data_IF_418882359796
#
_entry.id   IF_418882359796
#
_cell.length_a   1.000
_cell.length_b   1.000
_cell.length_c   1.000
_cell.angle_alpha   90.00
_cell.angle_beta   90.00
_cell.angle_gamma   90.00
#
_symmetry.space_group_name_H-M   'P 1'
#
loop_
_entity.id
_entity.type
_entity.pdbx_description
1 polymer ?
#
# COMPACT_ATOMS: atom_id res chain seq x y z
N UNK A 1 -18.36 10.01 14.55
CA UNK A 1 -17.06 9.50 14.51
C UNK A 1 -16.53 9.44 16.12
N UNK A 2 -15.58 8.35 16.54
CA UNK A 2 -14.79 8.12 17.88
C UNK A 2 -14.08 9.47 17.17
N UNK A 3 -13.43 9.82 18.29
CA UNK A 3 -12.26 10.44 18.52
C UNK A 3 -10.96 10.15 18.49
N UNK A 4 -10.01 10.22 17.14
CA UNK A 4 -9.11 9.66 17.00
C UNK A 4 -7.85 9.77 18.30
N UNK A 5 -7.54 8.91 18.69
CA UNK A 5 -6.26 9.38 20.24
C UNK A 5 -4.64 8.66 19.61
N UNK A 6 -4.55 7.84 18.45
CA UNK A 6 -3.04 7.67 18.86
C UNK A 6 -3.31 7.05 16.79
N UNK A 7 -2.11 7.34 15.91
CA UNK A 7 -2.04 7.24 14.72
C UNK A 7 -0.34 6.73 15.05
N UNK A 8 -0.69 5.80 14.04
CA UNK A 8 0.93 5.20 14.42
C UNK A 8 0.94 5.05 12.45
N UNK A 9 2.46 5.46 11.97
CA UNK A 9 3.16 5.40 10.94
C UNK A 9 4.27 5.11 10.55
N UNK A 10 3.81 3.19 9.74
CA UNK A 10 4.89 2.53 9.73
C UNK A 10 5.77 2.38 8.25
N UNK A 11 6.96 2.03 8.08
CA UNK A 11 7.70 2.19 7.35
C UNK A 11 8.76 1.04 7.18
N UNK A 12 8.80 0.54 5.92
CA UNK A 12 10.39 -0.62 5.89
C UNK A 12 9.73 -1.89 6.51
N UNK A 13 7.86 -2.28 6.35
CA UNK A 13 7.84 -3.23 6.38
C UNK A 13 8.45 -4.45 5.44
N UNK A 14 8.68 -3.89 4.24
CA UNK A 14 9.91 -4.40 3.31
C UNK A 14 11.59 -3.25 3.40
N UNK A 15 12.07 -4.18 3.92
CA UNK A 15 13.45 -3.82 4.47
C UNK A 15 14.14 -2.68 2.56
N UNK A 16 13.91 -3.49 1.75
CA UNK A 16 14.29 -2.43 0.39
C UNK A 16 13.56 -1.21 -0.16
N UNK A 17 12.42 -1.18 0.24
CA UNK A 17 11.43 0.10 -0.18
C UNK A 17 12.26 1.44 0.98
N UNK A 18 13.11 2.01 0.37
CA UNK A 18 13.78 2.86 1.04
C UNK A 18 12.80 4.17 1.33
N UNK A 19 12.00 4.51 0.84
CA UNK A 19 11.00 6.06 1.20
C UNK A 19 10.41 5.99 2.28
N UNK A 20 9.49 4.99 2.70
CA UNK A 20 8.86 4.50 4.15
C UNK A 20 10.05 4.36 5.13
N UNK A 21 11.15 3.53 5.37
CA UNK A 21 12.26 3.80 5.60
C UNK A 21 12.86 5.02 6.35
N UNK A 22 13.09 5.75 5.80
CA UNK A 22 14.43 6.93 5.23
C UNK A 22 12.73 8.13 6.37
N UNK A 23 11.86 8.22 5.87
CA UNK A 23 10.43 9.15 6.39
C UNK A 23 10.44 8.51 7.82
N UNK A 24 10.19 7.49 8.19
CA UNK A 24 10.21 6.88 9.41
C UNK A 24 11.38 7.52 10.42
N UNK A 25 12.45 6.88 10.26
CA UNK A 25 13.60 7.82 10.68
C UNK A 25 13.56 8.74 10.54
N UNK A 26 13.40 10.00 9.76
CA UNK A 26 13.37 11.32 9.67
C UNK A 26 12.05 11.91 11.00
N UNK A 27 11.17 11.56 10.84
CA UNK A 27 10.18 11.24 11.75
C UNK A 27 10.50 11.16 13.38
N UNK A 28 11.32 9.91 13.27
CA UNK A 28 12.01 9.21 15.29
C UNK A 28 12.96 10.12 15.24
N UNK A 29 13.96 10.94 14.58
CA UNK A 29 14.84 12.17 14.70
C UNK A 29 13.81 13.19 15.12
N UNK A 30 12.93 13.62 13.99
CA UNK A 30 12.35 14.93 13.94
C UNK A 30 10.39 14.99 14.68
N UNK A 31 10.51 14.26 15.61
CA UNK A 31 8.84 14.23 15.97
C UNK A 31 7.65 15.60 16.04
N UNK A 32 8.92 16.22 15.80
CA UNK A 32 7.39 17.92 15.51
C UNK A 32 6.94 17.97 14.21
N UNK A 33 7.85 17.52 13.04
CA UNK A 33 7.06 16.98 12.23
C UNK A 33 5.62 17.05 11.77
N UNK A 34 5.57 15.28 12.64
CA UNK A 34 4.24 14.62 12.31
C UNK A 34 3.49 14.82 13.87
N UNK A 35 3.72 15.66 14.96
CA UNK A 35 2.79 15.89 15.93
C UNK A 35 1.81 16.64 15.67
N UNK A 36 0.66 16.03 16.02
CA UNK A 36 -0.73 17.10 15.85
C UNK A 36 -1.28 17.39 17.63
N UNK A 37 -1.96 18.35 18.07
CA UNK A 37 -2.19 18.81 18.98
C UNK A 37 -3.30 17.61 19.70
N UNK A 38 -4.58 17.39 19.09
CA UNK A 38 -5.52 15.91 19.31
C UNK A 38 -5.32 14.62 19.30
N UNK A 39 -4.10 14.36 18.69
CA UNK A 39 -3.76 12.75 19.18
C UNK A 39 -2.12 13.02 18.96
N UNK A 40 -1.96 11.68 19.51
CA UNK A 40 0.02 10.72 19.50
C UNK A 40 -0.17 10.19 18.11
N UNK A 41 1.10 10.63 17.92
CA UNK A 41 1.53 9.99 16.21
C UNK A 41 2.81 8.93 16.63
N UNK A 42 2.79 7.69 16.70
CA UNK A 42 3.94 6.76 16.67
C UNK A 42 4.63 6.74 15.27
N UNK A 43 6.21 6.78 15.00
CA UNK A 43 6.87 6.22 13.80
C UNK A 43 7.66 4.98 14.09
N UNK A 44 7.29 4.07 13.01
CA UNK A 44 7.71 2.62 13.80
C UNK A 44 8.44 1.89 12.37
N UNK A 45 9.30 1.52 12.61
CA UNK A 45 10.45 0.55 11.61
C UNK A 45 9.46 -0.63 11.55
N UNK A 46 8.91 -1.12 10.46
CA UNK A 46 8.89 -2.60 10.11
C UNK A 46 9.65 -3.34 10.43
N UNK A 47 10.49 -4.23 9.71
CA UNK A 47 11.29 -5.31 9.68
C UNK A 47 12.69 -4.96 9.60
N UNK A 48 13.38 -4.27 11.37
CA UNK A 48 14.60 -3.98 11.26
C UNK A 48 15.29 -5.25 10.53
N UNK A 49 15.35 -6.04 10.85
CA UNK A 49 16.47 -7.04 10.18
C UNK A 49 16.52 -6.69 8.48
N UNK A 50 15.54 -7.22 8.27
CA UNK A 50 15.73 -7.17 6.49
C UNK A 50 15.70 -5.45 6.03
N UNK A 51 15.90 -4.67 6.94
CA UNK A 51 15.88 -3.09 6.85
C UNK A 51 18.00 -3.11 6.38
N UNK A 52 18.01 -3.64 7.59
CA UNK A 52 19.99 -3.96 7.27
C UNK A 52 20.39 -4.59 6.74
N UNK A 53 19.71 -5.64 6.26
CA UNK A 53 20.05 -6.38 5.16
C UNK A 53 19.78 -5.79 3.24
N UNK A 54 19.55 -5.14 3.19
CA UNK A 54 18.79 -4.08 2.50
C UNK A 54 17.84 -5.17 1.59
N UNK A 55 17.02 -6.12 1.97
CA UNK A 55 16.31 -7.20 1.54
C UNK A 55 14.52 -6.73 1.56
N UNK A 56 13.51 -6.99 1.06
CA UNK A 56 12.22 -7.25 1.22
C UNK A 56 12.21 -8.11 2.58
N UNK A 57 12.67 -9.28 3.03
CA UNK A 57 12.47 -9.83 4.21
C UNK A 57 13.68 -10.93 4.29
N UNK A 58 13.59 -11.36 5.71
CA UNK A 58 14.57 -12.53 6.41
C UNK A 58 14.10 -13.39 5.66
N UNK A 59 13.20 -14.17 6.66
CA UNK A 59 12.54 -15.35 6.24
C UNK A 59 11.58 -15.67 5.30
N UNK A 60 10.33 -14.76 5.28
CA UNK A 60 9.13 -14.65 4.47
C UNK A 60 8.25 -13.03 4.72
N UNK A 61 7.64 -12.83 4.29
CA UNK A 61 6.87 -11.17 4.03
C UNK A 61 6.29 -11.09 5.00
N UNK A 62 6.99 -10.24 6.02
CA UNK A 62 6.68 -9.88 6.90
C UNK A 62 4.57 -9.40 7.05
N UNK A 63 4.57 -8.85 5.89
CA UNK A 63 3.17 -7.79 5.34
C UNK A 63 2.10 -9.08 5.18
N UNK A 64 2.46 -10.82 5.24
CA UNK A 64 1.43 -11.34 5.55
C UNK A 64 1.52 -11.99 6.79
N UNK A 65 2.04 -11.59 7.87
CA UNK A 65 2.37 -12.43 9.28
C UNK A 65 0.97 -12.15 10.26
N UNK A 66 0.84 -10.71 9.57
CA UNK A 66 -0.94 -10.73 10.74
C UNK A 66 -2.00 -10.81 10.65
N UNK A 67 -2.11 -11.88 11.02
CA UNK A 67 -3.46 -12.73 11.08
C UNK A 67 -3.21 -13.16 12.45
N UNK A 68 -5.05 -13.04 12.59
CA UNK A 68 -5.29 -13.22 13.86
C UNK A 68 -4.46 -14.70 14.80
N UNK A 69 -4.35 -15.64 13.78
CA UNK A 69 -4.07 -16.76 13.85
C UNK A 69 -2.61 -17.06 14.03
N UNK A 70 -1.96 -16.22 13.45
CA UNK A 70 -0.38 -16.11 13.35
C UNK A 70 0.07 -15.14 14.34
N UNK A 71 -0.23 -13.93 14.90
CA UNK A 71 -0.36 -13.44 15.92
C UNK A 71 0.06 -14.23 17.69
N UNK A 72 -1.20 -15.24 17.32
CA UNK A 72 -1.56 -15.77 18.38
C UNK A 72 -0.35 -17.21 18.79
N UNK A 73 -0.10 -17.61 17.63
CA UNK A 73 0.24 -19.29 17.54
C UNK A 73 1.99 -18.83 17.92
N UNK A 74 2.45 -19.06 19.12
CA UNK A 74 3.72 -19.20 19.83
C UNK A 74 4.63 -20.28 19.36
N UNK A 75 3.93 -20.93 18.35
CA UNK A 75 4.71 -22.11 17.61
C UNK A 75 5.56 -21.31 16.20
N UNK A 76 4.93 -20.54 15.80
CA UNK A 76 5.47 -19.74 14.88
C UNK A 76 6.89 -18.92 14.84
N UNK A 77 7.88 -19.42 14.59
CA UNK A 77 9.36 -18.91 15.41
C UNK A 77 10.09 -18.24 13.95
N UNK A 78 9.48 -17.67 13.05
CA UNK A 78 10.03 -17.11 11.81
C UNK A 78 10.57 -15.57 12.12
N UNK A 79 11.67 -15.19 11.85
CA UNK A 79 11.80 -13.85 12.01
C UNK A 79 10.64 -12.67 12.13
N UNK A 80 10.17 -13.35 10.98
CA UNK A 80 8.58 -11.85 10.46
C UNK A 80 7.52 -12.52 11.43
N UNK A 81 7.48 -13.91 11.92
CA UNK A 81 6.42 -13.84 13.03
C UNK A 81 6.59 -12.97 14.25
N UNK A 82 7.95 -13.24 14.62
CA UNK A 82 8.48 -12.96 15.98
C UNK A 82 8.28 -11.24 15.86
N UNK A 83 8.80 -10.48 14.71
CA UNK A 83 8.63 -9.18 14.63
C UNK A 83 7.18 -8.72 14.60
N UNK A 84 5.98 -9.44 14.19
CA UNK A 84 4.79 -9.20 13.64
C UNK A 84 4.19 -8.92 15.40
N UNK A 85 4.34 -9.82 16.09
CA UNK A 85 3.89 -10.10 17.26
C UNK A 85 4.39 -8.55 17.94
N UNK A 86 6.09 -8.89 17.78
CA UNK A 86 6.46 -7.22 18.78
C UNK A 86 5.62 -6.23 17.95
N UNK A 87 5.60 -5.74 16.87
CA UNK A 87 4.76 -4.39 16.26
C UNK A 87 3.62 -4.74 16.93
N UNK A 88 2.92 -5.80 16.71
CA UNK A 88 1.05 -5.75 17.61
C UNK A 88 1.68 -5.04 19.16
N UNK A 89 2.36 -5.27 19.64
CA UNK A 89 2.61 -4.67 21.51
C UNK A 89 2.97 -3.60 20.76
N UNK A 90 3.95 -3.00 20.02
CA UNK A 90 4.08 -1.55 19.86
C UNK A 90 2.79 -0.91 19.70
N UNK A 91 1.62 -1.21 18.82
CA UNK A 91 1.09 -0.94 18.55
C UNK A 91 -0.21 -1.04 19.49
N UNK A 92 -0.53 -1.56 20.51
CA UNK A 92 -1.26 -1.79 21.79
C UNK A 92 -0.62 -1.82 22.92
N UNK A 93 0.20 -0.96 23.03
CA UNK A 93 1.22 -0.92 24.64
C UNK A 93 0.48 -1.54 26.07
N UNK A 94 0.93 -1.96 26.91
CA UNK A 94 0.43 -2.62 28.39
C UNK A 94 -0.38 -1.00 28.69
N UNK A 95 -1.52 -1.39 28.89
CA UNK A 95 -2.89 -0.17 29.25
C UNK A 95 -2.84 1.16 28.50
N UNK A 96 -2.78 0.51 27.28
CA UNK A 96 -3.20 1.91 26.10
C UNK A 96 -3.70 0.84 25.50
N UNK A 97 -5.00 1.69 25.00
CA UNK A 97 -6.13 1.26 23.54
C UNK A 97 -5.19 1.03 22.41
N UNK A 98 -5.40 0.17 21.93
CA UNK A 98 -4.87 -0.10 20.18
C UNK A 98 -5.34 1.15 19.22
N UNK A 99 -3.85 1.70 18.36
CA UNK A 99 -4.01 2.21 17.58
C UNK A 99 -4.95 2.93 16.66
N UNK A 100 -5.69 4.43 16.79
CA UNK A 100 -7.09 4.39 15.97
C UNK A 100 -6.71 4.08 14.11
N UNK A 101 -5.65 4.62 13.77
CA UNK A 101 -5.13 4.95 12.79
C UNK A 101 -3.60 4.05 12.20
N UNK A 102 -3.55 2.99 11.09
CA UNK A 102 -2.47 2.87 10.59
C UNK A 102 -1.86 3.67 9.41
N UNK A 103 -0.87 4.04 9.14
CA UNK A 103 -0.78 4.38 7.41
C UNK A 103 0.76 4.14 7.60
N UNK A 104 0.38 2.40 6.79
CA UNK A 104 1.86 2.11 6.53
C UNK A 104 2.47 2.39 4.50
N UNK A 105 3.60 2.73 4.95
CA UNK A 105 4.52 3.16 3.76
C UNK A 105 5.10 2.08 2.79
N UNK A 106 4.77 2.08 1.56
CA UNK A 106 5.14 1.33 0.80
C UNK A 106 5.65 2.14 -0.36
N UNK A 107 6.40 0.93 -1.58
CA UNK A 107 6.84 1.82 -2.70
C UNK A 107 7.26 0.32 -3.57
N UNK A 108 7.04 1.33 -4.59
CA UNK A 108 6.46 -0.20 -5.71
C UNK A 108 7.23 0.31 -6.87
N UNK A 109 8.03 -0.84 -7.90
CA UNK A 109 8.99 -0.78 -8.98
C UNK A 109 7.63 -0.76 -9.94
N UNK A 110 6.22 -0.97 -9.55
CA UNK A 110 5.23 -0.47 -10.72
C UNK A 110 5.00 1.26 -11.06
N UNK A 111 4.29 1.54 -11.81
CA UNK A 111 4.30 2.83 -12.45
C UNK A 111 3.05 3.69 -11.81
N UNK A 112 2.86 3.15 -10.22
CA UNK A 112 1.49 3.54 -9.90
C UNK A 112 1.22 5.05 -9.33
N UNK A 113 2.33 5.94 -9.51
CA UNK A 113 2.11 7.28 -8.80
C UNK A 113 1.65 7.16 -6.93
N UNK A 114 1.09 8.09 -6.53
CA UNK A 114 0.69 8.45 -5.36
C UNK A 114 -0.42 7.60 -5.34
N UNK A 115 -0.67 6.57 -4.92
CA UNK A 115 -1.71 5.94 -4.40
C UNK A 115 -1.92 5.37 -2.98
N UNK A 116 -3.27 5.63 -2.42
CA UNK A 116 -3.72 4.44 -1.49
C UNK A 116 -4.77 3.58 -1.85
N UNK A 117 -4.46 2.67 -0.71
CA UNK A 117 -4.56 1.17 -0.89
C UNK A 117 -5.82 0.90 0.13
N UNK A 118 -6.74 0.62 -0.04
CA UNK A 118 -7.94 0.77 1.22
C UNK A 118 -8.42 -1.03 0.94
N UNK A 119 -8.46 -1.57 2.50
CA UNK A 119 -9.25 -3.03 2.56
C UNK A 119 -10.56 -2.65 1.98
N UNK A 120 -11.07 -1.78 2.58
CA UNK A 120 -12.95 -2.17 2.10
C UNK A 120 -12.89 -0.81 2.00
N UNK A 121 -14.66 -0.32 1.88
CA UNK A 121 -15.23 1.00 1.77
C UNK A 121 -15.62 1.09 2.82
N UNK A 122 -14.78 1.46 3.92
CA UNK A 122 -15.22 2.38 5.08
C UNK A 122 -15.32 4.27 4.61
N UNK A 123 -16.34 4.25 5.30
CA UNK A 123 -17.04 5.55 5.11
C UNK A 123 -15.62 7.14 5.02
N UNK A 124 -15.06 6.57 6.02
CA UNK A 124 -14.40 7.36 6.73
C UNK A 124 -12.87 7.14 6.05
N UNK A 125 -12.49 6.17 5.43
CA UNK A 125 -11.01 6.18 4.50
C UNK A 125 -11.57 7.25 2.89
N UNK A 126 -12.69 6.29 2.29
CA UNK A 126 -13.45 7.06 1.11
C UNK A 126 -13.55 8.42 1.16
N UNK A 127 -13.69 9.00 2.33
CA UNK A 127 -14.54 10.76 2.33
C UNK A 127 -12.81 11.00 2.27
N UNK A 128 -11.51 10.51 3.45
CA UNK A 128 -10.19 11.05 2.91
C UNK A 128 -9.38 10.66 1.85
N UNK A 129 -9.61 9.77 1.33
CA UNK A 129 -9.54 9.69 -0.39
C UNK A 129 -10.09 10.83 -1.30
N UNK A 130 -10.96 11.43 -0.89
CA UNK A 130 -11.76 12.27 -1.77
C UNK A 130 -11.32 13.78 -1.54
N UNK A 131 -10.87 14.03 -0.15
CA UNK A 131 -9.72 14.74 0.53
C UNK A 131 -8.90 14.96 -0.09
N UNK A 132 -8.14 14.28 -0.27
CA UNK A 132 -6.65 13.86 -0.50
C UNK A 132 -6.67 13.79 -2.27
N UNK A 133 -7.52 13.35 -2.84
CA UNK A 133 -7.80 13.21 -4.44
C UNK A 133 -7.77 14.55 -4.33
N UNK A 134 -8.55 15.45 -3.89
CA UNK A 134 -9.11 17.03 -4.19
C UNK A 134 -8.06 17.89 -3.91
N UNK A 135 -7.03 17.61 -2.89
CA UNK A 135 -6.23 19.15 -3.42
C UNK A 135 -4.65 18.44 -3.83
N UNK A 136 -5.34 16.77 -4.52
CA UNK A 136 -3.97 16.36 -5.21
C UNK A 136 -4.35 15.27 -5.97
N UNK A 137 -4.72 15.61 -7.42
CA UNK A 137 -5.20 15.38 -8.63
C UNK A 137 -4.37 13.82 -9.03
N UNK A 138 -3.20 14.10 -8.54
CA UNK A 138 -2.49 12.41 -9.12
C UNK A 138 -3.06 11.69 -7.81
N UNK A 139 -3.12 11.81 -6.48
CA UNK A 139 -3.55 10.87 -5.59
C UNK A 139 -4.80 9.84 -6.38
N UNK A 140 -4.38 8.51 -6.41
CA UNK A 140 -5.48 7.41 -6.68
C UNK A 140 -5.62 6.88 -5.50
N UNK A 141 -6.59 6.01 -5.54
CA UNK A 141 -7.62 4.81 -4.29
C UNK A 141 -7.40 3.57 -5.29
N UNK A 142 -7.03 2.76 -4.54
CA UNK A 142 -7.46 1.59 -4.64
C UNK A 142 -7.68 0.76 -3.57
N UNK A 143 -9.36 -0.16 -4.08
CA UNK A 143 -9.76 -0.65 -2.86
C UNK A 143 -9.67 -1.86 -3.04
N UNK A 144 -9.13 -3.21 -2.14
CA UNK A 144 -9.47 -4.36 -2.13
C UNK A 144 -10.01 -4.98 -1.32
N UNK A 145 -11.23 -4.98 -1.75
CA UNK A 145 -12.08 -6.51 -0.18
C UNK A 145 -11.53 -7.45 0.21
N UNK A 146 -10.69 -8.22 -0.98
CA UNK A 146 -10.27 -9.14 -0.66
C UNK A 146 -8.91 -9.45 0.17
N UNK A 147 -8.71 -8.75 0.28
CA UNK A 147 -7.15 -8.20 1.00
C UNK A 147 -7.11 -8.54 2.93
N UNK A 148 -8.88 -8.07 3.66
CA UNK A 148 -8.65 -7.95 4.63
C UNK A 148 -8.02 -9.60 5.51
N UNK A 149 -8.17 -9.88 4.91
CA UNK A 149 -7.55 -11.34 5.62
C UNK A 149 -5.87 -12.08 5.06
N UNK A 150 -5.12 -11.23 4.30
CA UNK A 150 -4.32 -11.27 3.91
C UNK A 150 -3.25 -11.38 4.84
N UNK A 151 -3.29 -11.13 6.01
CA UNK A 151 -2.52 -10.80 7.18
C UNK A 151 -1.33 -10.16 7.06
N UNK A 152 -1.70 -8.17 6.62
CA UNK A 152 -1.17 -7.03 6.40
C UNK A 152 -1.37 -6.42 7.23
N UNK A 153 -0.26 -5.70 7.91
CA UNK A 153 -0.47 -4.67 8.73
C UNK A 153 -1.08 -3.82 8.92
N UNK A 154 -1.74 -3.21 8.11
CA UNK A 154 -2.65 -2.13 7.94
C UNK A 154 -4.30 -2.95 8.55
N UNK A 155 -4.46 -4.29 7.95
CA UNK A 155 -5.69 -4.89 8.39
C UNK A 155 -5.78 -5.19 10.25
N UNK A 156 -4.70 -4.82 11.22
CA UNK A 156 -5.04 -5.12 12.31
C UNK A 156 -5.59 -3.61 13.13
N UNK A 157 -6.33 -2.54 11.97
CA UNK A 157 -6.66 -1.83 12.44
C UNK A 157 -8.01 -1.36 11.62
N UNK A 158 -9.07 -0.67 12.39
CA UNK A 158 -10.22 -0.36 10.90
C UNK A 158 -9.60 0.47 10.30
N UNK A 159 -9.28 1.71 10.76
CA UNK A 159 -8.59 2.66 9.75
C UNK A 159 -7.19 3.04 9.01
N UNK A 160 -6.64 1.38 8.78
CA UNK A 160 -5.70 1.18 8.42
C UNK A 160 -5.86 0.88 6.46
N UNK A 161 -4.70 1.47 6.53
CA UNK A 161 -4.20 2.05 5.02
C UNK A 161 -3.11 1.97 4.39
N UNK A 162 -2.46 1.44 3.38
CA UNK A 162 -1.49 2.06 3.01
C UNK A 162 -1.24 3.38 1.92
N UNK A 163 0.18 4.08 1.77
CA UNK A 163 0.39 4.95 1.16
C UNK A 163 1.19 3.96 0.33
N UNK A 164 1.28 3.75 -0.95
CA UNK A 164 2.18 2.92 -2.22
C UNK A 164 2.52 4.08 -2.91
N UNK A 165 3.93 3.81 -3.64
CA UNK A 165 4.33 4.99 -4.73
C UNK A 165 5.45 4.64 -5.32
N UNK A 166 5.48 4.57 -6.55
CA UNK A 166 5.80 4.00 -7.43
C UNK A 166 6.06 4.91 -8.65
N UNK A 167 6.69 4.80 -9.79
CA UNK A 167 7.36 4.05 -10.42
C UNK A 167 9.02 3.88 -9.00
N UNK A 168 9.83 3.16 -8.51
CA UNK A 168 10.99 3.48 -7.84
C UNK A 168 11.56 1.78 -7.62
N UNK A 169 12.83 1.79 -8.06
CA UNK A 169 13.57 0.78 -7.66
C UNK A 169 13.48 -0.03 -6.79
N UNK A 170 13.78 -0.97 -6.08
CA UNK A 170 13.79 -1.44 -4.68
C UNK A 170 15.19 -1.11 -4.22
N UNK A 171 15.42 -0.74 -3.04
CA UNK A 171 17.05 -0.30 -2.87
C UNK A 171 17.15 1.40 -3.36
N UNK A 172 16.48 1.96 -3.84
CA UNK A 172 16.98 3.03 -4.48
C UNK A 172 15.93 4.57 -3.56
N UNK A 173 16.49 5.18 -3.39
CA UNK A 173 15.54 6.38 -2.84
C UNK A 173 15.63 7.76 -4.11
N UNK A 174 14.39 7.89 -4.12
CA UNK A 174 13.84 8.99 -5.12
C UNK A 174 13.67 9.82 -4.68
N UNK A 175 14.04 11.42 -5.07
CA UNK A 175 14.38 12.64 -3.81
C UNK A 175 12.37 13.06 -4.04
N UNK A 176 12.07 13.26 -5.36
CA UNK A 176 10.97 13.38 -5.73
C UNK A 176 9.60 12.80 -5.27
N UNK A 177 9.70 11.60 -5.10
CA UNK A 177 8.89 10.50 -4.51
C UNK A 177 9.29 10.23 -3.06
N UNK A 178 9.89 10.85 -2.34
CA UNK A 178 10.21 10.76 -1.19
C UNK A 178 9.34 12.17 -0.35
N UNK A 179 9.55 13.13 -0.86
CA UNK A 179 9.04 14.43 -0.65
C UNK A 179 7.65 14.54 -0.80
N UNK A 180 7.23 13.74 -2.09
CA UNK A 180 5.72 14.16 -2.00
C UNK A 180 4.44 12.91 -1.53
N UNK A 181 5.22 12.14 -1.03
CA UNK A 181 5.23 10.88 0.13
C UNK A 181 4.88 11.75 1.46
N UNK A 182 5.94 12.82 1.90
CA UNK A 182 6.12 13.30 2.75
C UNK A 182 5.19 14.41 3.01
N UNK A 183 4.46 15.11 2.49
CA UNK A 183 3.82 15.85 1.96
C UNK A 183 2.07 15.14 2.00
N UNK A 184 2.51 14.04 1.15
CA UNK A 184 0.64 13.11 1.52
C UNK A 184 0.81 13.07 3.03
N UNK A 185 1.53 12.26 3.56
CA UNK A 185 1.46 12.10 5.03
C UNK A 185 1.00 13.03 5.99
N UNK A 186 1.81 14.74 5.80
CA UNK A 186 1.63 15.58 6.22
C UNK A 186 -0.31 15.92 6.10
N UNK A 187 -0.65 15.89 4.58
CA UNK A 187 -2.26 16.03 4.28
C UNK A 187 -2.81 14.95 5.18
N UNK A 188 -2.55 14.19 5.41
CA UNK A 188 -3.18 13.13 6.07
C UNK A 188 -3.32 13.35 7.72
N UNK A 189 -2.21 13.69 8.30
CA UNK A 189 -2.43 14.19 9.90
C UNK A 189 -3.45 15.69 10.00
N UNK A 190 -3.25 16.02 8.86
CA UNK A 190 -3.99 17.62 8.88
C UNK A 190 -5.71 17.33 9.05
N UNK A 191 -5.61 16.31 8.07
CA UNK A 191 -6.82 15.96 8.10
C UNK A 191 -7.76 15.22 9.02
N UNK A 192 -6.76 14.22 9.63
CA UNK A 192 -7.62 13.41 11.16
C UNK A 192 -7.33 14.95 12.17
N UNK A 193 -6.86 15.61 12.40
CA UNK A 193 -6.53 17.03 13.18
C UNK A 193 -7.98 17.57 12.91
N UNK A 194 -8.51 18.44 11.52
CA UNK A 194 -9.32 18.29 11.26
C UNK A 194 -10.42 17.84 11.38
N UNK A 195 -10.34 16.61 11.99
CA UNK A 195 -11.79 16.16 11.96
C UNK A 195 -12.08 15.47 13.88
N UNK A 196 -10.71 15.66 13.95
CA UNK A 196 -10.40 15.90 15.31
C UNK A 196 -11.62 17.14 16.26
N UNK A 197 -11.26 18.37 15.31
CA UNK A 197 -11.76 19.55 16.14
C UNK A 197 -13.19 19.75 15.76
N UNK A 198 -13.41 19.09 14.76
CA UNK A 198 -14.82 19.33 14.01
C UNK A 198 -14.83 19.88 13.00
N UNK A 199 -14.12 20.38 12.69
CA UNK A 199 -13.31 21.53 11.31
C UNK A 199 -13.31 20.15 10.36
N UNK A 200 -14.36 19.65 9.92
CA UNK A 200 -13.91 18.65 8.92
C UNK A 200 -13.35 19.51 7.14
N UNK A 201 -12.14 19.02 6.77
CA UNK A 201 -11.93 19.96 5.30
C UNK A 201 -12.74 19.39 4.18
N UNK A 202 -12.88 20.10 3.24
CA UNK A 202 -13.84 20.58 2.37
C UNK A 202 -13.70 19.59 1.52
N UNK A 203 -14.08 18.65 1.48
CA UNK A 203 -14.23 17.39 0.15
C UNK A 203 -14.99 17.77 -0.90
N UNK A 204 -14.59 16.93 -2.11
CA UNK A 204 -15.56 16.75 -3.09
C UNK A 204 -16.04 15.97 -2.33
N UNK A 205 -17.72 16.05 -2.93
CA UNK A 205 -18.98 15.15 -2.52
C UNK A 205 -18.47 13.92 -3.81
N UNK A 206 -18.08 13.66 -4.27
CA UNK A 206 -17.26 12.33 -5.26
C UNK A 206 -15.95 11.47 -5.56
N UNK A 207 -15.76 10.67 -4.82
CA UNK A 207 -14.32 10.11 -5.31
C UNK A 207 -14.25 9.44 -6.33
N UNK A 208 -13.19 9.08 -7.40
CA UNK A 208 -13.15 8.19 -8.53
C UNK A 208 -11.97 7.44 -7.73
N UNK A 209 -12.17 5.69 -7.69
CA UNK A 209 -11.46 4.73 -7.23
C UNK A 209 -11.04 3.77 -8.11
N UNK A 210 -10.81 2.98 -7.93
CA UNK A 210 -10.03 1.17 -8.83
C UNK A 210 -10.70 0.23 -7.57
N UNK A 211 -11.45 -0.50 -7.93
CA UNK A 211 -11.80 -1.67 -7.45
C UNK A 211 -11.20 -2.87 -8.37
N UNK A 212 -10.47 -3.60 -6.94
CA UNK A 212 -9.77 -4.89 -7.32
C UNK A 212 -10.40 -5.59 -8.51
N UNK A 213 -10.70 -6.44 -9.07
CA UNK A 213 -11.34 -7.81 -10.31
C UNK A 213 -11.04 -8.76 -9.94
N UNK A 214 -9.33 -8.92 -10.59
CA UNK A 214 -8.80 -10.23 -10.49
C UNK A 214 -7.10 -10.06 -10.48
N UNK A 215 -6.43 -11.19 -10.42
CA UNK A 215 -5.04 -10.78 -10.30
C UNK A 215 -4.25 -11.93 -11.53
N UNK A 216 -3.63 -11.41 -12.32
CA UNK A 216 -3.01 -12.11 -13.75
C UNK A 216 -1.74 -12.14 -13.46
N UNK A 217 -1.42 -13.51 -13.71
CA UNK A 217 -0.13 -14.12 -13.80
C UNK A 217 0.72 -13.95 -14.98
N UNK A 218 1.59 -14.14 -14.97
CA UNK A 218 2.81 -14.34 -16.20
C UNK A 218 2.12 -15.82 -16.56
N UNK A 219 2.17 -15.29 -18.39
CA UNK A 219 2.13 -16.25 -19.38
C UNK A 219 3.52 -17.90 -18.64
N UNK A 220 2.94 -19.05 -18.47
CA UNK A 220 3.88 -20.05 -17.68
C UNK A 220 3.95 -21.16 -18.68
N UNK A 221 5.36 -21.57 -18.94
CA UNK A 221 5.02 -23.25 -19.17
C UNK A 221 4.52 -24.63 -18.15
N UNK A 222 4.89 -25.38 -18.93
CA UNK A 222 4.25 -26.96 -18.15
C UNK A 222 4.65 -26.92 -16.74
N UNK A 223 6.79 -26.49 -16.56
CA UNK A 223 7.31 -26.08 -15.29
C UNK A 223 7.24 -24.88 -14.85
N UNK A 224 6.26 -24.19 -14.89
CA UNK A 224 5.81 -23.13 -14.29
C UNK A 224 6.64 -21.64 -14.62
N UNK A 225 7.86 -22.08 -15.30
CA UNK A 225 8.79 -20.87 -15.86
C UNK A 225 7.84 -19.62 -16.48
N UNK A 226 8.05 -18.52 -16.76
CA UNK A 226 8.15 -17.36 -17.39
C UNK A 226 8.14 -17.52 -18.72
N UNK A 227 7.03 -17.72 -19.77
CA UNK A 227 7.19 -17.46 -21.00
C UNK A 227 7.07 -15.98 -21.80
N UNK A 228 6.53 -15.47 -21.09
CA UNK A 228 6.27 -14.02 -21.63
C UNK A 228 6.49 -12.94 -20.80
N UNK A 229 6.91 -11.84 -21.11
CA UNK A 229 7.25 -10.37 -20.21
C UNK A 229 6.09 -9.44 -20.45
N UNK A 230 5.51 -8.52 -19.74
CA UNK A 230 5.00 -7.29 -19.45
C UNK A 230 5.06 -6.92 -21.35
N UNK A 231 4.02 -6.45 -22.12
CA UNK A 231 4.15 -6.22 -23.47
C UNK A 231 4.80 -4.26 -23.31
N UNK A 232 5.46 -3.91 -24.08
CA UNK A 232 5.58 -2.65 -24.50
C UNK A 232 5.21 -1.62 -24.12
N UNK A 233 3.74 -1.86 -24.85
CA UNK A 233 2.93 -0.81 -24.75
C UNK A 233 1.96 -0.99 -23.83
N UNK A 234 2.24 -1.73 -22.71
CA UNK A 234 0.80 -2.05 -21.76
C UNK A 234 2.33 -1.51 -20.36
N UNK A 235 3.78 -1.57 -20.11
CA UNK A 235 4.31 -1.13 -19.45
C UNK A 235 4.00 0.33 -19.10
N UNK A 236 4.46 0.11 -17.21
CA UNK A 236 3.91 1.38 -16.79
C UNK A 236 3.05 2.17 -17.07
N UNK A 237 1.90 1.15 -17.46
CA UNK A 237 0.52 2.11 -17.94
C UNK A 237 -0.28 1.94 -17.05
N UNK A 238 0.13 1.55 -15.80
CA UNK A 238 -1.03 1.65 -14.03
C UNK A 238 -2.18 2.82 -14.17
N UNK A 239 -3.21 2.14 -14.01
CA UNK A 239 -4.48 3.01 -13.94
C UNK A 239 -4.84 3.62 -15.57
N UNK A 240 -4.02 3.50 -16.67
CA UNK A 240 -4.69 3.34 -17.79
C UNK A 240 -5.57 2.37 -18.20
N UNK A 241 -7.01 2.94 -19.37
CA UNK A 241 -7.54 1.76 -19.96
C UNK A 241 -6.83 0.74 -20.51
N UNK A 242 -7.14 -0.36 -20.37
CA UNK A 242 -6.96 -1.73 -21.13
C UNK A 242 -8.42 -2.32 -21.75
N UNK A 243 -8.35 -2.07 -23.03
CA UNK A 243 -8.89 -2.70 -24.11
C UNK A 243 -9.16 -4.24 -24.39
N UNK A 244 -10.11 -4.95 -24.63
CA UNK A 244 -9.95 -6.12 -24.95
C UNK A 244 -9.18 -6.14 -26.83
N UNK A 245 -8.63 -6.45 -26.76
CA UNK A 245 -7.82 -6.81 -28.13
C UNK A 245 -6.08 -6.41 -28.30
N UNK A 246 -5.98 -5.28 -26.89
CA UNK A 246 -5.00 -4.77 -26.62
C UNK A 246 -3.55 -5.71 -26.07
N UNK A 247 -2.72 -5.32 -26.40
CA UNK A 247 -1.73 -6.30 -26.17
C UNK A 247 -1.17 -6.58 -24.56
N UNK A 248 -1.08 -7.10 -24.25
CA UNK A 248 -0.70 -7.50 -22.82
C UNK A 248 0.28 -7.65 -22.35
N UNK A 249 0.96 -8.74 -23.01
CA UNK A 249 2.48 -10.09 -22.73
C UNK A 249 3.09 -10.08 -24.45
N UNK A 250 4.05 -10.26 -24.17
CA UNK A 250 5.01 -10.52 -25.21
C UNK A 250 6.22 -11.61 -24.93
N UNK A 251 5.48 -12.82 -25.84
CA UNK A 251 6.19 -13.96 -25.64
C UNK A 251 8.19 -13.75 -26.18
N UNK A 252 9.07 -14.51 -25.31
CA UNK A 252 10.32 -14.09 -25.85
C UNK A 252 10.83 -14.89 -26.92
N UNK A 253 9.54 -15.05 -28.08
CA UNK A 253 9.72 -15.42 -29.48
C UNK A 253 9.05 -14.51 -29.86
N UNK A 254 8.49 -13.26 -29.18
CA UNK A 254 8.23 -12.27 -30.11
C UNK A 254 6.64 -12.11 -30.56
N UNK A 255 5.80 -13.14 -30.16
CA UNK A 255 4.40 -13.27 -30.34
C UNK A 255 3.67 -11.81 -29.46
N UNK A 256 2.82 -11.33 -29.77
CA UNK A 256 1.97 -11.07 -28.74
C UNK A 256 0.39 -11.79 -27.87
N UNK A 257 0.46 -11.40 -27.05
CA UNK A 257 -0.70 -12.15 -26.23
C UNK A 257 -1.38 -11.02 -25.63
N UNK A 258 -2.95 -10.75 -26.38
CA UNK A 258 -3.53 -9.94 -26.21
C UNK A 258 -4.74 -9.98 -24.83
N UNK A 259 -5.47 -9.01 -24.32
CA UNK A 259 -6.32 -8.81 -22.93
C UNK A 259 -7.93 -9.46 -24.19
N UNK A 260 -7.76 -10.53 -23.32
CA UNK A 260 -9.38 -11.16 -23.77
C UNK A 260 -10.51 -10.85 -22.92
N UNK A 261 -10.36 -10.27 -21.87
CA UNK A 261 -11.89 -9.42 -21.28
C UNK A 261 -12.83 -9.00 -21.91
N UNK A 262 -13.51 -8.91 -21.27
CA UNK A 262 -15.24 -8.55 -22.28
C UNK A 262 -15.15 -6.76 -22.44
N UNK A 263 -14.42 -6.13 -21.00
CA UNK A 263 -14.76 -4.74 -20.79
C UNK A 263 -13.50 -4.15 -20.60
N UNK A 264 -13.23 -3.00 -21.01
CA UNK A 264 -12.09 -2.26 -20.22
C UNK A 264 -12.05 -2.15 -19.14
N UNK A 265 -10.91 -2.38 -18.63
CA UNK A 265 -10.11 -2.85 -17.31
C UNK A 265 -8.99 -1.70 -17.05
N UNK A 266 -8.32 -1.25 -15.72
CA UNK A 266 -7.51 -0.47 -15.18
C UNK A 266 -6.71 -0.99 -14.73
N UNK A 267 -5.33 -1.58 -15.45
CA UNK A 267 -4.32 -2.15 -14.71
C UNK A 267 -3.26 -1.63 -13.99
N UNK A 268 -3.10 -2.73 -12.51
CA UNK A 268 -2.21 -1.34 -11.53
C UNK A 268 -1.13 -2.53 -11.01
N UNK A 269 -0.24 -2.21 -10.45
CA UNK A 269 0.86 -3.09 -10.11
C UNK A 269 1.43 -3.89 -11.10
N UNK A 270 1.54 -3.15 -11.83
CA UNK A 270 2.09 -3.94 -13.70
C UNK A 270 3.64 -3.96 -13.04
N UNK A 271 4.11 -5.22 -13.30
CA UNK A 271 5.19 -5.34 -13.42
C UNK A 271 6.24 -4.99 -11.92
N UNK A 272 5.20 -5.52 -11.19
CA UNK A 272 6.03 -5.23 -9.14
C UNK A 272 7.04 -6.58 -9.34
N UNK A 273 8.68 -6.01 -8.97
CA UNK A 273 9.76 -6.61 -8.74
C UNK A 273 9.20 -7.55 -7.96
N UNK A 274 8.48 -6.79 -7.07
CA UNK A 274 8.43 -8.62 -5.34
C UNK A 274 7.36 -9.33 -5.81
N UNK A 275 6.66 -9.55 -7.12
CA UNK A 275 5.65 -10.02 -7.27
C UNK A 275 5.82 -11.19 -8.54
N UNK A 276 6.68 -11.41 -9.01
CA UNK A 276 7.41 -12.30 -10.03
C UNK A 276 7.31 -13.90 -8.88
N UNK A 277 7.58 -13.96 -7.88
CA UNK A 277 7.70 -15.13 -6.75
C UNK A 277 6.52 -15.44 -6.47
N UNK A 278 5.33 -14.26 -6.29
CA UNK A 278 3.69 -14.64 -5.60
C UNK A 278 3.16 -14.94 -7.64
N UNK A 279 3.35 -14.95 -8.35
CA UNK A 279 2.78 -15.20 -9.51
C UNK A 279 1.35 -14.10 -10.21
N UNK A 280 2.33 -13.04 -9.70
CA UNK A 280 1.53 -11.95 -10.58
C UNK A 280 2.05 -11.04 -11.21
N UNK A 281 1.18 -10.63 -12.27
CA UNK A 281 1.91 -9.84 -13.42
C UNK A 281 1.56 -8.24 -13.17
N UNK A 282 0.39 -8.60 -12.65
CA UNK A 282 -0.52 -7.53 -12.83
C UNK A 282 -1.87 -7.63 -12.02
N UNK A 283 -2.43 -6.85 -11.24
CA UNK A 283 -4.10 -6.59 -10.78
C UNK A 283 -4.97 -6.13 -12.05
N UNK A 284 -5.96 -6.74 -12.35
CA UNK A 284 -7.03 -5.48 -12.98
C UNK A 284 -7.61 -5.02 -11.79
N UNK A 285 -8.43 -3.67 -12.60
CA UNK A 285 -9.49 -3.34 -11.66
C UNK A 285 -10.64 -2.84 -12.20
N UNK A 286 -11.72 -2.15 -12.06
CA UNK A 286 -12.33 -1.37 -12.34
C UNK A 286 -12.59 -0.02 -11.77
N UNK A 287 -12.43 1.02 -12.73
CA UNK A 287 -13.04 2.59 -12.27
C UNK A 287 -13.88 2.45 -12.47
N UNK A 288 -14.41 3.09 -10.79
CA UNK A 288 -15.48 3.56 -10.38
C UNK A 288 -15.89 4.83 -9.67
N UNK A 289 -17.25 5.38 -9.30
CA UNK A 289 -16.87 7.19 -9.28
C UNK A 289 -18.27 6.87 -8.03
N UNK A 290 -18.05 7.17 -6.93
CA UNK A 290 -19.56 7.26 -5.85
C UNK A 290 -19.26 8.60 -4.87
N UNK A 291 -20.46 8.72 -4.21
CA UNK A 291 -20.27 9.77 -3.14
C UNK A 291 -20.27 9.14 -1.96
N UNK A 292 -19.69 10.35 -1.34
CA UNK A 292 -18.59 9.91 0.06
C UNK A 292 -19.18 10.77 1.37
#
# INVERSE_FOLDING_TARGET
MSHIERVAIVGGNHGNELTGVHLVKRFQQYPNLINRSSFETLALLGNLKAIEEGKRYIDKDLNRCFTNQGLQNTQLSSYEDTRARAIQQMLQPQNQPFVDVIVDLHSTTANMGLSLIFCDMHPFLLRLGAYLSSINPMVKVFINPQSKEGGFLRSLCELGFVIEVGAVAQNILNAELFQQTEQLVYAILDYLEGCNQGNIPQTKSTLTFYKYIETIDYPRSNHQEIKAMIHPQLQFRDYEPLNPGDPMFLTFTGQDIFYEGASTVYPIFINEAAYYEKGIAMYLTQKQQEVV
#
